data_IF_929917887909
#
_entry.id   IF_929917887909
#
_cell.length_a   1.000
_cell.length_b   1.000
_cell.length_c   1.000
_cell.angle_alpha   90.00
_cell.angle_beta   90.00
_cell.angle_gamma   90.00
#
_symmetry.space_group_name_H-M   'P 1'
#
loop_
_entity.id
_entity.type
_entity.pdbx_description
1 polymer ?
#
# COMPACT_ATOMS: atom_id res chain seq x y z
N UNK A 1 -10.34 34.97 -1.67
CA UNK A 1 -10.38 33.82 -2.36
C UNK A 1 -11.56 32.89 -1.93
N UNK A 2 -11.97 32.04 -2.04
CA UNK A 2 -12.39 31.15 -0.92
C UNK A 2 -11.46 29.97 -0.46
N UNK A 3 -11.24 29.47 0.28
CA UNK A 3 -10.74 28.44 1.32
C UNK A 3 -10.39 26.90 0.37
N UNK A 4 -9.57 26.27 -0.08
CA UNK A 4 -9.46 25.34 -0.75
C UNK A 4 -9.15 23.99 -0.18
N UNK A 5 -9.38 22.57 -0.34
CA UNK A 5 -8.58 21.62 0.21
C UNK A 5 -7.66 21.46 -0.19
N UNK A 6 -6.25 20.53 0.14
CA UNK A 6 -5.28 19.85 -0.41
C UNK A 6 -5.79 19.57 -2.03
N UNK A 7 -6.56 18.92 -1.84
CA UNK A 7 -6.83 18.25 -2.68
C UNK A 7 -7.24 19.31 -4.08
N UNK A 8 -8.17 20.23 -4.17
CA UNK A 8 -8.68 21.09 -4.76
C UNK A 8 -7.56 21.82 -5.09
N UNK A 9 -6.59 22.21 -4.55
CA UNK A 9 -5.07 22.86 -4.48
C UNK A 9 -4.11 22.35 -5.59
N UNK A 10 -3.95 20.86 -5.00
CA UNK A 10 -3.17 20.03 -6.48
C UNK A 10 -4.19 19.68 -7.49
N UNK A 11 -5.76 19.22 -8.09
CA UNK A 11 -6.70 19.51 -9.19
C UNK A 11 -5.88 20.94 -9.88
N UNK A 12 -6.36 21.63 -9.17
CA UNK A 12 -6.78 23.08 -9.93
C UNK A 12 -5.08 23.50 -10.48
N UNK A 13 -3.75 23.40 -9.91
CA UNK A 13 -2.67 23.15 -10.53
C UNK A 13 -2.22 22.41 -11.75
N UNK A 14 -3.11 21.33 -11.97
CA UNK A 14 -3.06 20.35 -12.77
C UNK A 14 -4.06 20.41 -14.30
N UNK A 15 -5.22 20.64 -13.79
CA UNK A 15 -6.13 20.77 -14.48
C UNK A 15 -5.76 21.54 -16.02
N UNK A 16 -5.68 21.09 -17.04
CA UNK A 16 -5.40 21.95 -18.13
C UNK A 16 -6.59 22.71 -19.25
N UNK A 17 -7.58 21.51 -19.18
CA UNK A 17 -8.60 22.08 -19.76
C UNK A 17 -10.21 21.50 -18.90
N UNK A 18 -11.26 22.29 -18.84
CA UNK A 18 -12.76 21.52 -18.43
C UNK A 18 -13.38 21.85 -19.11
N UNK A 19 -13.79 20.57 -20.05
CA UNK A 19 -15.10 20.32 -20.75
C UNK A 19 -16.66 20.84 -20.01
N UNK A 20 -18.00 21.04 -20.38
CA UNK A 20 -18.81 21.01 -20.33
C UNK A 20 -19.37 20.64 -19.37
N UNK A 21 -19.26 19.20 -19.71
CA UNK A 21 -19.76 17.80 -19.09
C UNK A 21 -19.43 17.81 -17.42
N UNK A 22 -17.79 18.67 -16.95
CA UNK A 22 -17.32 18.55 -16.09
C UNK A 22 -16.55 17.19 -16.12
N UNK A 23 -16.03 17.42 -17.54
CA UNK A 23 -14.59 16.16 -17.45
C UNK A 23 -13.24 17.51 -17.61
N UNK A 24 -12.12 16.51 -17.09
CA UNK A 24 -11.08 17.33 -17.10
C UNK A 24 -9.87 16.88 -17.47
N UNK A 25 -9.14 17.70 -18.61
CA UNK A 25 -8.21 16.72 -18.80
C UNK A 25 -6.88 17.33 -17.95
N UNK A 26 -6.37 16.31 -17.51
CA UNK A 26 -5.27 16.31 -15.83
C UNK A 26 -3.94 15.99 -16.55
N UNK A 27 -2.68 17.34 -15.89
CA UNK A 27 -1.55 16.42 -16.66
C UNK A 27 -0.83 16.07 -15.73
N UNK A 28 0.04 15.32 -15.52
CA UNK A 28 0.31 13.97 -15.56
C UNK A 28 2.35 14.15 -15.07
N UNK A 29 2.47 14.66 -13.41
CA UNK A 29 4.22 15.05 -13.80
C UNK A 29 4.90 13.42 -13.54
N UNK A 30 4.16 12.51 -12.91
CA UNK A 30 5.35 11.09 -12.64
C UNK A 30 4.04 9.88 -13.30
N UNK A 31 4.64 9.26 -13.69
CA UNK A 31 4.12 7.62 -14.82
C UNK A 31 5.13 7.01 -13.87
N UNK A 32 4.88 6.00 -13.11
CA UNK A 32 5.38 4.88 -12.74
C UNK A 32 4.36 3.22 -13.55
N UNK A 33 5.92 2.93 -13.59
CA UNK A 33 5.24 1.32 -14.67
C UNK A 33 6.00 -0.15 -14.10
N UNK A 34 5.14 -1.16 -14.29
CA UNK A 34 5.88 -2.31 -14.24
C UNK A 34 5.20 -2.98 -15.12
N UNK A 35 5.06 -5.02 -14.94
CA UNK A 35 5.62 -5.34 -15.88
C UNK A 35 4.16 -6.06 -16.52
N UNK A 36 3.14 -5.88 -15.44
CA UNK A 36 1.98 -6.38 -15.83
C UNK A 36 0.91 -5.23 -16.76
N UNK A 37 1.03 -4.25 -16.26
CA UNK A 37 0.13 -3.33 -16.93
C UNK A 37 0.94 -2.50 -18.33
N UNK A 38 2.37 -2.17 -18.63
CA UNK A 38 2.61 -1.80 -19.31
C UNK A 38 2.79 -2.46 -21.27
N UNK A 39 3.08 -3.77 -21.02
CA UNK A 39 2.68 -4.36 -22.66
C UNK A 39 2.25 -3.75 -23.47
N UNK A 40 0.96 -3.82 -23.01
CA UNK A 40 -0.38 -3.59 -24.46
C UNK A 40 0.06 -2.31 -24.83
N UNK A 41 0.39 -1.38 -23.45
CA UNK A 41 0.54 0.45 -23.42
C UNK A 41 1.41 0.42 -24.36
N UNK A 42 2.52 -0.15 -24.49
CA UNK A 42 3.58 0.13 -25.48
C UNK A 42 3.08 -0.77 -26.46
N UNK A 43 2.77 -1.59 -26.50
CA UNK A 43 2.28 -2.37 -28.53
C UNK A 43 1.39 -1.20 -28.88
N UNK A 44 0.24 -0.52 -28.32
CA UNK A 44 -0.45 0.06 -28.58
C UNK A 44 0.23 1.84 -29.22
N UNK A 45 0.85 2.18 -28.58
CA UNK A 45 2.42 3.10 -28.89
C UNK A 45 2.85 3.04 -29.92
N UNK A 46 3.31 1.89 -30.73
CA UNK A 46 4.29 1.41 -31.56
C UNK A 46 2.67 1.50 -32.86
N UNK A 47 1.72 0.65 -32.91
CA UNK A 47 0.92 0.45 -33.66
C UNK A 47 -0.15 1.88 -33.87
N UNK A 48 0.18 2.89 -33.17
CA UNK A 48 -0.06 4.38 -33.55
C UNK A 48 1.12 5.11 -33.83
N UNK A 49 2.12 4.86 -34.01
CA UNK A 49 3.65 4.83 -34.80
C UNK A 49 3.61 6.08 -33.32
N UNK A 50 3.69 6.66 -32.19
CA UNK A 50 4.10 7.24 -31.27
C UNK A 50 5.03 6.70 -30.56
N UNK A 51 6.02 7.85 -29.99
CA UNK A 51 6.68 7.56 -28.94
C UNK A 51 6.31 8.10 -27.41
N UNK A 52 6.97 7.76 -26.26
CA UNK A 52 6.47 8.29 -25.34
C UNK A 52 6.82 10.09 -25.23
N UNK A 53 6.09 10.67 -24.55
CA UNK A 53 6.13 12.25 -24.40
C UNK A 53 7.42 12.77 -23.79
N UNK A 54 7.33 12.37 -22.59
CA UNK A 54 8.30 12.72 -21.87
C UNK A 54 8.92 11.71 -20.86
N UNK A 55 10.00 10.92 -21.52
CA UNK A 55 11.02 9.99 -20.71
C UNK A 55 11.49 10.28 -19.23
N UNK A 56 11.77 11.93 -18.78
CA UNK A 56 12.01 11.60 -17.35
C UNK A 56 10.83 11.75 -16.54
N UNK A 57 9.81 11.68 -16.97
CA UNK A 57 8.83 11.91 -16.06
C UNK A 57 8.13 10.25 -16.03
N UNK A 58 9.18 9.14 -16.59
CA UNK A 58 8.51 8.02 -16.37
C UNK A 58 9.86 7.11 -15.44
N UNK A 59 9.01 6.10 -14.61
CA UNK A 59 10.10 5.05 -13.68
C UNK A 59 10.04 3.64 -13.70
N UNK A 60 10.42 2.83 -14.56
CA UNK A 60 9.77 1.20 -14.42
C UNK A 60 11.07 0.82 -13.24
N UNK A 61 10.17 -0.34 -13.09
CA UNK A 61 10.78 -1.66 -11.96
C UNK A 61 9.84 -2.58 -12.34
N UNK A 62 9.98 -4.09 -12.35
CA UNK A 62 9.46 -5.28 -12.51
C UNK A 62 9.15 -5.26 -10.71
N UNK A 63 7.87 -6.12 -10.38
CA UNK A 63 7.82 -6.10 -8.95
C UNK A 63 6.65 -7.03 -8.57
N UNK A 64 5.91 -7.53 -9.57
CA UNK A 64 4.43 -8.30 -9.31
C UNK A 64 5.16 -10.02 -9.98
N UNK A 65 5.67 -10.06 -10.95
CA UNK A 65 6.22 -11.59 -11.36
C UNK A 65 7.44 -11.51 -10.97
N UNK A 66 8.47 -11.25 -10.56
CA UNK A 66 9.32 -11.22 -9.60
C UNK A 66 9.61 -12.66 -8.74
N UNK A 67 10.27 -13.54 -8.98
CA UNK A 67 11.36 -14.55 -7.81
C UNK A 67 11.65 -13.38 -6.69
N UNK A 68 11.05 -14.02 -5.81
CA UNK A 68 11.62 -13.77 -4.39
C UNK A 68 12.53 -15.33 -3.59
N UNK A 69 12.25 -15.84 -4.33
CA UNK A 69 13.68 -17.24 -3.72
C UNK A 69 14.38 -17.43 -5.38
N UNK A 70 15.30 -18.22 -4.97
CA UNK A 70 16.38 -18.57 -6.23
C UNK A 70 16.35 -17.79 -7.20
N UNK A 71 16.51 -16.71 -7.31
CA UNK A 71 17.01 -15.55 -8.03
C UNK A 71 17.88 -16.08 -8.97
N UNK A 72 18.95 -16.64 -8.95
CA UNK A 72 19.70 -17.11 -9.71
C UNK A 72 19.50 -18.04 -10.75
N UNK A 73 18.64 -18.91 -10.56
CA UNK A 73 17.95 -19.81 -11.64
C UNK A 73 17.22 -18.79 -12.28
N UNK A 74 16.77 -17.91 -12.53
CA UNK A 74 15.88 -16.84 -13.14
C UNK A 74 14.29 -17.08 -12.82
N UNK A 75 13.25 -16.83 -13.56
CA UNK A 75 12.37 -16.73 -13.70
C UNK A 75 11.77 -18.12 -14.36
N UNK A 76 11.02 -18.75 -13.60
CA UNK A 76 10.77 -20.42 -13.80
C UNK A 76 9.46 -20.00 -15.07
N UNK A 77 8.50 -19.57 -14.42
CA UNK A 77 6.98 -19.38 -15.19
C UNK A 77 7.14 -18.97 -16.61
N UNK A 78 7.07 -19.09 -17.48
CA UNK A 78 7.28 -18.66 -19.11
C UNK A 78 5.91 -17.62 -19.53
N UNK A 79 5.07 -17.10 -18.14
CA UNK A 79 4.46 -16.03 -18.77
C UNK A 79 5.23 -14.67 -17.75
N UNK A 80 5.48 -14.87 -16.74
CA UNK A 80 6.04 -14.10 -15.61
C UNK A 80 7.11 -13.40 -16.17
N UNK A 81 8.23 -14.30 -16.93
CA UNK A 81 9.27 -14.23 -17.45
C UNK A 81 9.30 -13.31 -18.84
N UNK A 82 8.34 -13.54 -19.67
CA UNK A 82 7.87 -12.82 -20.92
C UNK A 82 7.55 -11.73 -20.44
N UNK A 83 6.87 -11.36 -19.13
CA UNK A 83 6.12 -9.99 -19.46
C UNK A 83 7.55 -9.21 -18.60
N UNK A 84 8.21 -9.91 -17.42
CA UNK A 84 9.66 -8.55 -16.91
C UNK A 84 10.34 -8.86 -18.57
N UNK A 85 11.15 -9.49 -19.09
CA UNK A 85 11.76 -9.22 -20.29
C UNK A 85 11.27 -8.50 -21.15
N UNK A 86 9.82 -8.43 -21.42
CA UNK A 86 8.99 -7.21 -22.09
C UNK A 86 9.45 -5.63 -21.58
N UNK A 87 8.97 -5.55 -20.11
CA UNK A 87 9.35 -4.47 -19.43
C UNK A 87 10.60 -4.13 -20.02
N UNK A 88 11.52 -4.65 -19.82
CA UNK A 88 12.95 -4.47 -20.00
C UNK A 88 13.42 -4.00 -21.92
N UNK A 89 13.00 -4.84 -22.58
CA UNK A 89 12.53 -4.42 -23.67
C UNK A 89 12.67 -3.24 -24.32
N UNK A 90 10.91 -2.63 -23.79
CA UNK A 90 10.44 -1.96 -23.66
C UNK A 90 11.07 -0.31 -23.05
N UNK A 91 11.40 -0.90 -22.02
CA UNK A 91 12.58 0.45 -21.28
C UNK A 91 13.68 0.85 -21.91
N UNK A 92 14.51 -0.76 -22.57
CA UNK A 92 15.56 -0.63 -23.63
C UNK A 92 15.40 0.22 -24.87
N UNK A 93 14.22 0.00 -25.73
CA UNK A 93 14.35 0.84 -27.22
C UNK A 93 13.20 2.14 -27.14
N UNK A 94 12.80 2.69 -25.82
CA UNK A 94 12.34 3.74 -25.47
C UNK A 94 13.19 4.82 -24.99
N UNK A 95 14.05 4.12 -24.00
CA UNK A 95 15.10 5.47 -23.26
C UNK A 95 14.36 5.44 -22.11
N UNK A 96 13.56 4.65 -21.68
CA UNK A 96 13.17 4.54 -19.86
C UNK A 96 13.98 4.36 -19.27
N UNK A 97 14.35 5.21 -17.88
CA UNK A 97 14.67 4.93 -16.52
C UNK A 97 14.23 3.69 -16.03
N UNK A 98 14.80 2.19 -15.66
CA UNK A 98 14.48 1.22 -15.19
C UNK A 98 15.57 1.10 -14.25
N UNK A 99 14.77 0.66 -13.22
CA UNK A 99 15.28 -0.58 -11.64
C UNK A 99 14.95 -1.78 -12.57
N UNK A 100 15.52 -3.05 -13.67
CA UNK A 100 15.08 -4.02 -13.50
C UNK A 100 15.92 -5.41 -13.00
N UNK A 101 16.02 -6.24 -13.03
CA UNK A 101 15.93 -7.49 -11.47
C UNK A 101 16.92 -7.74 -11.06
N UNK A 102 18.21 -7.28 -11.82
CA UNK A 102 19.89 -7.45 -11.00
C UNK A 102 20.20 -5.87 -10.52
N UNK A 103 18.88 -4.75 -10.46
CA UNK A 103 19.29 -3.91 -9.81
C UNK A 103 19.21 -3.27 -8.74
N UNK A 104 20.31 -3.27 -7.51
CA UNK A 104 19.79 -3.06 -5.97
C UNK A 104 18.72 -2.27 -5.81
N UNK A 105 17.89 -1.41 -6.68
CA UNK A 105 17.02 0.04 -6.42
C UNK A 105 16.04 -1.27 -7.03
N UNK A 106 16.15 -2.08 -7.51
CA UNK A 106 14.26 -2.83 -7.91
C UNK A 106 13.75 -3.20 -6.45
N UNK A 107 12.54 -3.27 -6.84
CA UNK A 107 11.56 -3.47 -5.77
C UNK A 107 10.14 -2.98 -5.72
N UNK A 108 9.34 -3.17 -5.42
CA UNK A 108 8.21 -2.88 -5.72
C UNK A 108 8.06 -1.53 -5.61
N UNK A 109 7.22 -0.90 -6.69
CA UNK A 109 7.33 0.28 -7.27
C UNK A 109 6.66 1.15 -6.69
N UNK A 110 5.98 1.02 -5.59
CA UNK A 110 5.25 2.13 -4.10
C UNK A 110 5.73 2.20 -3.06
N UNK A 111 7.21 1.53 -3.57
CA UNK A 111 8.26 1.79 -2.09
C UNK A 111 9.06 2.28 -3.16
N UNK A 112 9.70 1.81 -4.15
CA UNK A 112 10.93 2.52 -4.84
C UNK A 112 10.29 3.61 -5.43
N UNK A 113 9.80 4.50 -5.48
CA UNK A 113 9.59 5.85 -5.89
C UNK A 113 9.21 6.30 -4.58
N UNK A 114 8.85 6.56 -3.37
CA UNK A 114 9.22 7.11 -2.71
C UNK A 114 10.82 7.27 -2.19
N UNK A 115 11.29 6.44 -1.83
CA UNK A 115 12.90 5.71 -1.81
C UNK A 115 13.88 6.88 -2.56
N UNK A 116 13.51 6.59 -3.67
CA UNK A 116 14.32 7.05 -4.50
C UNK A 116 13.99 9.21 -4.89
N UNK A 117 12.71 9.79 -4.11
CA UNK A 117 12.22 10.63 -3.91
C UNK A 117 12.49 10.80 -5.35
N UNK A 118 11.85 9.96 -6.67
CA UNK A 118 10.86 10.21 -7.61
C UNK A 118 9.29 10.86 -7.54
N UNK A 119 9.05 10.64 -6.47
CA UNK A 119 7.38 11.11 -5.52
C UNK A 119 7.68 12.17 -4.99
N UNK A 120 7.06 13.45 -5.54
CA UNK A 120 7.44 14.69 -4.69
C UNK A 120 5.97 15.45 -4.60
N UNK A 121 6.14 15.92 -3.24
CA UNK A 121 5.15 17.02 -2.94
C UNK A 121 4.60 17.76 -4.15
N UNK A 122 3.27 18.15 -4.65
CA UNK A 122 2.30 18.82 -5.22
C UNK A 122 2.52 17.98 -6.69
N UNK A 123 2.83 16.84 -6.82
CA UNK A 123 2.77 16.13 -7.88
C UNK A 123 1.21 15.08 -8.25
N UNK A 124 1.22 14.97 -9.95
CA UNK A 124 0.47 14.16 -10.38
C UNK A 124 1.12 12.87 -10.19
N UNK A 125 0.44 11.64 -9.71
CA UNK A 125 1.21 10.42 -9.91
C UNK A 125 0.63 9.58 -9.96
N UNK A 126 0.83 8.65 -11.60
CA UNK A 126 -0.32 7.38 -12.09
C UNK A 126 1.26 6.09 -12.00
N UNK A 127 0.09 5.24 -11.81
CA UNK A 127 0.09 3.85 -12.07
C UNK A 127 -0.38 2.83 -12.55
N UNK A 128 0.25 1.69 -13.53
CA UNK A 128 -1.25 0.36 -13.93
C UNK A 128 -1.32 -0.28 -12.14
N UNK A 129 -0.77 0.02 -11.33
CA UNK A 129 -1.31 -0.45 -9.98
C UNK A 129 -2.45 0.51 -8.64
N UNK A 130 -3.15 -0.13 -8.57
CA UNK A 130 -4.31 0.38 -7.30
C UNK A 130 -3.79 0.84 -6.39
N UNK A 131 -2.69 0.51 -5.68
CA UNK A 131 -2.33 1.01 -4.66
C UNK A 131 -1.52 2.65 -5.04
N UNK A 132 -1.16 2.94 -6.21
CA UNK A 132 -1.16 4.30 -6.19
C UNK A 132 -1.23 5.62 -5.35
N UNK A 133 -2.19 5.40 -4.70
CA UNK A 133 -2.62 6.17 -3.28
C UNK A 133 -1.49 6.60 -2.61
N UNK A 134 -0.79 5.26 -2.42
CA UNK A 134 0.46 5.13 -1.22
C UNK A 134 1.52 6.75 -1.66
N UNK A 135 1.20 7.36 -2.93
CA UNK A 135 2.10 8.74 -3.12
C UNK A 135 1.49 9.56 -2.59
N UNK A 136 0.06 9.22 -2.34
CA UNK A 136 -0.37 10.29 -1.41
C UNK A 136 -0.12 10.65 0.12
N UNK A 137 0.92 10.08 0.60
CA UNK A 137 1.43 10.46 1.94
C UNK A 137 2.38 11.34 1.77
N UNK A 138 2.91 11.70 0.50
CA UNK A 138 3.77 12.95 0.02
C UNK A 138 3.19 14.42 0.05
N UNK A 139 1.59 14.76 -0.07
CA UNK A 139 0.70 15.78 -0.36
C UNK A 139 0.94 15.59 -1.98
N UNK A 140 0.76 14.29 -2.64
CA UNK A 140 0.18 13.92 -4.14
C UNK A 140 -0.57 13.62 -4.34
N UNK A 141 -1.43 14.51 -5.87
CA UNK A 141 -2.72 13.94 -6.13
C UNK A 141 -1.84 12.32 -6.99
N UNK A 142 -2.43 11.04 -6.65
CA UNK A 142 -1.88 9.92 -6.94
C UNK A 142 -2.78 8.36 -6.67
N UNK A 143 -3.40 8.23 -8.21
CA UNK A 143 -3.98 7.12 -8.09
C UNK A 143 -3.94 6.28 -9.33
N UNK A 144 -4.36 5.09 -9.31
CA UNK A 144 -4.45 3.92 -10.01
C UNK A 144 -5.11 4.26 -11.45
N UNK A 145 -4.40 3.87 -12.73
CA UNK A 145 -4.85 3.94 -13.91
C UNK A 145 -4.66 2.07 -14.71
N UNK A 146 -5.98 2.22 -15.93
CA UNK A 146 -5.90 1.34 -16.25
C UNK A 146 -5.02 1.51 -17.72
N UNK A 147 -4.81 -0.49 -18.61
CA UNK A 147 -3.69 -0.38 -19.21
C UNK A 147 -3.65 0.83 -20.54
N UNK A 148 -5.25 0.71 -21.11
CA UNK A 148 -5.63 2.23 -21.70
C UNK A 148 -4.84 3.50 -21.39
N UNK A 149 -5.34 3.83 -20.12
CA UNK A 149 -4.59 4.84 -19.56
C UNK A 149 -3.60 4.88 -19.56
N UNK A 150 -2.87 3.83 -19.47
CA UNK A 150 -1.02 4.00 -19.28
C UNK A 150 -0.52 4.37 -20.35
N UNK A 151 -1.48 3.49 -21.73
CA UNK A 151 -1.16 4.27 -22.93
C UNK A 151 -0.85 5.89 -23.08
N UNK A 152 -2.24 6.03 -23.16
CA UNK A 152 -2.79 7.55 -22.78
C UNK A 152 -1.51 8.43 -22.27
N UNK A 153 -1.54 8.15 -21.38
CA UNK A 153 -0.51 9.01 -20.32
C UNK A 153 1.00 9.06 -20.85
N UNK A 154 1.06 7.86 -21.50
CA UNK A 154 3.12 7.68 -21.91
C UNK A 154 2.84 8.79 -23.19
N UNK A 155 2.06 8.36 -23.78
CA UNK A 155 1.75 9.37 -25.47
C UNK A 155 1.43 11.27 -25.19
N UNK A 156 0.47 11.47 -24.19
CA UNK A 156 -0.01 12.65 -23.94
C UNK A 156 0.66 13.17 -22.93
N UNK A 157 1.31 12.63 -21.83
CA UNK A 157 1.28 13.44 -20.40
C UNK A 157 -0.03 13.54 -19.58
N UNK A 158 -0.85 13.54 -20.00
CA UNK A 158 -2.21 13.82 -19.85
C UNK A 158 -3.19 12.61 -19.53
N UNK A 159 -4.10 12.79 -18.76
CA UNK A 159 -5.07 11.98 -18.35
C UNK A 159 -7.23 12.39 -18.45
N UNK A 160 -7.70 11.76 -18.69
CA UNK A 160 -9.24 12.57 -19.15
C UNK A 160 -9.83 11.86 -17.31
N UNK A 161 -10.04 12.98 -16.64
CA UNK A 161 -10.72 12.71 -15.16
C UNK A 161 -11.90 13.08 -14.69
N UNK A 162 -12.72 13.24 -13.84
CA UNK A 162 -13.50 13.91 -12.93
C UNK A 162 -13.29 14.72 -11.97
N UNK A 163 -13.26 15.37 -11.55
CA UNK A 163 -12.84 15.58 -9.95
C UNK A 163 -13.78 14.81 -9.16
N UNK A 164 -13.27 14.22 -8.15
CA UNK A 164 -13.63 13.62 -6.94
C UNK A 164 -14.23 14.77 -5.79
N UNK A 165 -15.26 14.11 -5.17
CA UNK A 165 -15.40 14.98 -3.65
C UNK A 165 -14.54 15.22 -2.55
N UNK A 166 -14.84 16.09 -2.02
CA UNK A 166 -13.54 15.96 -1.29
C UNK A 166 -14.28 15.53 0.84
N UNK A 167 -13.18 14.23 1.20
CA UNK A 167 -13.65 13.82 2.27
C UNK A 167 -12.56 13.94 3.67
N UNK A 168 -13.05 14.36 4.35
CA UNK A 168 -11.25 14.77 5.86
C UNK A 168 -12.07 13.38 6.21
N UNK A 169 -10.55 12.87 6.86
CA UNK A 169 -10.93 11.40 7.92
C UNK A 169 -9.89 12.20 9.13
N UNK A 170 -10.42 12.39 10.41
CA UNK A 170 -9.75 12.60 10.80
C UNK A 170 -9.97 12.02 12.37
N UNK A 171 -8.44 11.77 12.23
CA UNK A 171 -7.83 10.34 14.01
C UNK A 171 -7.60 11.57 15.19
N UNK A 172 -8.16 12.04 16.02
CA UNK A 172 -7.93 12.87 17.10
C UNK A 172 -7.55 12.52 18.49
N UNK A 173 -6.39 12.73 18.83
CA UNK A 173 -5.51 12.45 19.90
C UNK A 173 -4.55 11.43 20.07
N UNK A 174 -4.07 10.32 20.48
CA UNK A 174 -2.70 9.72 20.56
C UNK A 174 -3.40 8.21 20.61
N UNK A 175 -2.73 7.39 19.96
CA UNK A 175 -2.76 5.99 20.25
C UNK A 175 -2.03 5.23 20.90
N UNK A 176 -2.71 3.80 21.78
CA UNK A 176 -2.06 3.41 22.52
C UNK A 176 -0.82 2.92 22.02
N UNK A 177 0.24 2.79 23.35
CA UNK A 177 1.19 1.59 22.74
C UNK A 177 0.93 0.47 22.01
N UNK A 178 2.13 -0.05 20.87
CA UNK A 178 1.66 -1.02 20.24
C UNK A 178 1.22 -1.00 18.85
N UNK A 179 -0.28 -0.10 18.54
CA UNK A 179 -0.96 0.57 17.42
C UNK A 179 0.06 1.21 16.73
N UNK A 180 -0.15 0.35 15.38
CA UNK A 180 0.87 0.89 14.50
C UNK A 180 -0.42 1.50 13.36
N UNK A 181 -0.25 2.01 12.27
CA UNK A 181 -0.69 2.97 11.09
C UNK A 181 -1.43 1.92 10.34
N UNK A 182 -0.93 0.56 10.35
CA UNK A 182 -2.05 -0.20 9.58
C UNK A 182 -3.19 -0.83 10.69
N UNK A 183 -3.08 -0.78 12.20
CA UNK A 183 -4.41 -0.73 13.01
C UNK A 183 -5.23 0.73 12.94
N UNK A 184 -4.54 1.97 12.74
CA UNK A 184 -5.20 2.83 12.09
C UNK A 184 -5.86 2.94 10.80
N UNK A 185 -5.64 2.48 9.54
CA UNK A 185 -6.16 2.50 8.63
C UNK A 185 -7.12 1.13 8.40
N UNK A 186 -7.13 -0.14 9.14
CA UNK A 186 -8.04 -1.05 8.99
C UNK A 186 -9.18 -0.80 10.48
N UNK A 187 -9.48 0.15 11.46
CA UNK A 187 -10.16 0.95 12.11
C UNK A 187 -10.68 1.88 11.39
N UNK A 188 -10.05 2.64 10.17
CA UNK A 188 -10.81 3.82 9.43
C UNK A 188 -11.80 2.85 8.44
N UNK A 189 -11.32 1.82 8.36
CA UNK A 189 -11.75 1.14 7.08
C UNK A 189 -13.02 0.47 7.33
N UNK A 190 -12.80 -0.32 8.73
CA UNK A 190 -14.35 -0.52 9.86
C UNK A 190 -15.17 -0.09 9.95
N UNK A 191 -15.02 1.26 9.89
CA UNK A 191 -15.72 2.41 10.11
C UNK A 191 -16.56 2.79 9.24
N UNK A 192 -15.98 3.05 8.64
CA UNK A 192 -16.53 3.79 6.66
C UNK A 192 -17.15 2.82 5.93
N UNK A 193 -16.76 1.33 5.70
CA UNK A 193 -16.75 0.26 4.63
C UNK A 193 -15.98 0.34 3.33
N UNK A 194 -15.75 -0.47 2.54
CA UNK A 194 -15.38 -0.41 1.52
C UNK A 194 -15.62 0.34 0.61
N UNK A 195 -17.10 0.84 0.49
CA UNK A 195 -17.82 1.68 -0.65
C UNK A 195 -18.16 3.24 -0.18
N UNK A 196 -17.27 3.09 1.44
CA UNK A 196 -17.76 4.35 2.09
C UNK A 196 -16.79 5.82 0.97
N UNK A 197 -15.39 5.72 0.59
CA UNK A 197 -14.95 6.35 0.09
C UNK A 197 -15.29 6.61 -1.64
N UNK A 198 -16.21 6.26 -1.75
CA UNK A 198 -16.22 5.58 -3.14
C UNK A 198 -17.14 7.70 -4.03
N UNK A 199 -16.37 7.84 -4.89
CA UNK A 199 -16.51 8.97 -4.85
C UNK A 199 -15.92 10.17 -4.66
N UNK A 200 -14.79 9.80 -3.78
CA UNK A 200 -14.28 10.56 -2.82
C UNK A 200 -12.37 10.89 -3.27
N UNK A 201 -12.10 11.85 -2.76
CA UNK A 201 -10.60 11.82 -2.44
C UNK A 201 -10.65 12.13 -0.90
N UNK A 202 -9.80 11.40 -0.41
CA UNK A 202 -9.68 11.81 1.13
C UNK A 202 -8.30 11.94 1.70
N UNK A 203 -8.63 13.09 2.37
CA UNK A 203 -7.55 13.72 3.36
C UNK A 203 -7.61 12.94 4.65
N UNK A 204 -6.30 12.76 5.03
CA UNK A 204 -6.17 12.13 6.49
C UNK A 204 -5.51 13.28 7.20
N UNK A 205 -5.79 13.73 8.11
CA UNK A 205 -5.77 14.40 9.43
C UNK A 205 -5.65 14.30 10.66
N UNK A 206 -5.67 15.06 11.75
CA UNK A 206 -5.63 14.61 12.80
C UNK A 206 -4.34 14.32 13.77
N UNK A 207 -4.12 14.03 15.34
CA UNK A 207 -2.87 14.65 15.93
C UNK A 207 -1.99 12.86 15.70
N UNK A 208 -2.92 11.72 16.18
CA UNK A 208 -2.49 11.04 15.12
C UNK A 208 -1.57 10.62 13.66
N UNK A 209 -2.12 10.94 13.19
CA UNK A 209 -2.00 10.52 11.60
C UNK A 209 -0.47 11.92 11.60
N UNK A 210 -0.54 13.02 11.79
CA UNK A 210 0.37 13.91 12.20
C UNK A 210 1.85 13.24 12.72
N UNK A 211 1.58 12.59 13.69
CA UNK A 211 2.81 11.80 14.63
C UNK A 211 2.84 10.49 13.83
N UNK A 212 2.36 10.37 12.90
CA UNK A 212 2.83 8.79 12.17
C UNK A 212 4.20 9.39 11.47
N UNK A 213 5.21 8.14 10.98
CA UNK A 213 6.30 8.66 10.40
C UNK A 213 5.80 8.22 8.53
N UNK A 214 7.02 8.67 8.04
CA UNK A 214 6.62 8.71 6.65
C UNK A 214 6.16 7.20 5.78
N UNK A 215 6.80 5.81 6.69
CA UNK A 215 6.35 4.55 6.48
C UNK A 215 4.71 4.29 6.55
N UNK A 216 4.89 5.19 8.18
CA UNK A 216 3.50 4.75 8.60
C UNK A 216 2.35 5.36 7.67
N UNK A 217 2.35 6.89 7.28
CA UNK A 217 1.36 7.69 6.49
C UNK A 217 1.59 6.87 4.38
N UNK A 218 2.72 6.37 4.40
CA UNK A 218 2.65 5.59 3.28
C UNK A 218 1.29 4.00 3.44
N UNK A 219 0.97 3.37 4.54
CA UNK A 219 0.50 2.53 4.70
C UNK A 219 -0.72 3.08 4.86
N UNK A 220 -1.37 4.42 5.25
CA UNK A 220 -2.38 4.58 5.48
C UNK A 220 -3.36 5.09 4.12
N UNK A 221 -2.01 5.84 3.18
CA UNK A 221 -2.54 5.58 1.78
C UNK A 221 -2.57 4.60 1.07
N UNK A 222 -1.89 4.13 1.42
CA UNK A 222 -1.46 2.56 0.72
C UNK A 222 -3.37 2.06 0.46
N UNK A 223 -3.78 1.91 1.94
CA UNK A 223 -5.25 0.86 1.91
C UNK A 223 -6.51 2.18 1.37
N UNK A 224 -6.10 3.65 0.99
CA UNK A 224 -7.47 4.24 1.23
C UNK A 224 -8.43 3.89 -0.02
N UNK A 225 -8.02 2.79 -1.08
CA UNK A 225 -8.30 2.64 -2.43
C UNK A 225 -9.61 1.20 -1.81
N UNK A 226 -9.05 0.46 -0.73
CA UNK A 226 -9.83 -0.37 -0.05
C UNK A 226 -11.08 -0.08 0.48
N UNK A 227 -10.91 1.54 0.92
CA UNK A 227 -12.36 2.74 1.46
C UNK A 227 -13.24 2.49 0.45
N UNK A 228 -12.77 2.22 -1.12
CA UNK A 228 -13.43 2.91 -2.42
C UNK A 228 -13.29 4.13 -2.89
N UNK A 229 -11.79 4.66 -2.09
CA UNK A 229 -12.23 5.91 -2.72
C UNK A 229 -10.88 6.04 -3.56
N UNK A 230 -10.92 7.28 -4.76
CA UNK A 230 -9.68 7.48 -5.99
C UNK A 230 -8.10 7.86 -5.31
N UNK A 231 -8.63 8.83 -4.05
CA UNK A 231 -7.08 8.95 -4.01
C UNK A 231 -7.03 9.21 -2.50
N UNK A 232 -5.85 8.98 -1.48
CA UNK A 232 -5.98 9.23 -0.46
C UNK A 232 -4.59 10.28 -0.02
N UNK A 233 -4.86 11.19 0.96
CA UNK A 233 -3.01 12.48 0.94
C UNK A 233 -3.45 12.88 2.39
N UNK A 234 -2.32 13.39 2.68
CA UNK A 234 -1.85 13.72 4.11
C UNK A 234 -1.16 15.34 3.80
N UNK A 235 -1.43 15.85 4.31
CA UNK A 235 -1.05 17.20 3.98
C UNK A 235 0.89 17.12 4.10
N UNK A 236 1.73 18.19 4.01
CA UNK A 236 2.93 18.07 3.65
C UNK A 236 3.40 18.92 5.03
N UNK A 237 4.53 18.27 5.85
CA UNK A 237 5.25 18.62 6.92
C UNK A 237 6.63 18.36 7.33
N UNK A 238 6.93 18.70 8.27
CA UNK A 238 8.68 18.55 7.87
C UNK A 238 9.04 17.04 8.28
N UNK A 239 8.17 16.43 8.60
CA UNK A 239 8.18 14.73 8.49
C UNK A 239 8.96 14.37 6.60
N UNK A 240 7.56 15.05 6.20
CA UNK A 240 7.45 14.70 4.95
C UNK A 240 8.87 15.03 4.15
N UNK A 241 9.41 16.49 4.44
CA UNK A 241 10.31 17.34 3.98
C UNK A 241 11.72 16.77 4.22
N UNK A 242 12.05 16.29 5.92
CA UNK A 242 12.86 15.63 5.72
C UNK A 242 13.44 14.27 5.02
N UNK A 243 12.28 13.06 4.88
CA UNK A 243 12.37 11.93 4.23
C UNK A 243 12.85 12.44 2.54
N UNK A 244 12.24 13.15 2.24
CA UNK A 244 12.84 13.79 0.82
C UNK A 244 14.48 14.20 0.66
N UNK A 245 14.56 14.41 2.19
CA UNK A 245 16.58 15.07 1.85
C UNK A 245 17.04 14.28 1.34
N UNK A 246 17.95 15.00 0.71
CA UNK A 246 19.16 14.06 -0.37
C UNK A 246 18.67 12.68 -1.28
N UNK A 247 17.93 12.52 -1.70
CA UNK A 247 16.80 11.84 -2.00
C UNK A 247 17.72 11.68 -3.33
N UNK A 248 17.89 10.80 -4.53
CA UNK A 248 18.15 10.59 -5.74
C UNK A 248 17.59 12.20 -6.87
N UNK A 249 16.28 11.36 -6.87
CA UNK A 249 15.19 12.47 -7.58
C UNK A 249 14.76 13.74 -7.06
N UNK A 250 15.19 14.14 -5.86
CA UNK A 250 14.67 15.22 -4.89
C UNK A 250 15.44 16.18 -5.51
N UNK A 251 15.14 18.22 -5.61
CA UNK A 251 15.81 18.63 -5.80
C UNK A 251 17.04 19.05 -4.95
N UNK A 252 17.72 19.73 -5.72
CA UNK A 252 19.30 20.06 -5.35
C UNK A 252 19.49 21.33 -5.00
N UNK A 253 20.14 21.70 -3.48
CA UNK A 253 20.74 23.31 -3.47
C UNK A 253 19.45 24.25 -3.52
N UNK A 254 19.85 24.99 -4.59
CA UNK A 254 18.62 26.30 -4.58
C UNK A 254 17.17 25.90 -4.77
N UNK A 255 17.32 24.73 -6.00
CA UNK A 255 16.00 24.04 -6.16
C UNK A 255 15.05 23.78 -5.01
N UNK A 256 16.20 22.76 -3.79
CA UNK A 256 15.38 22.17 -3.07
C UNK A 256 14.79 23.83 -1.32
N UNK A 257 15.71 24.50 -1.73
CA UNK A 257 14.58 25.63 -1.09
C UNK A 257 13.60 26.35 -1.48
N UNK A 258 12.98 26.42 -2.87
CA UNK A 258 12.21 26.75 -3.66
C UNK A 258 11.08 25.85 -3.27
N UNK A 259 11.55 24.25 -3.70
CA UNK A 259 10.44 23.30 -3.82
C UNK A 259 10.20 23.30 -2.04
N UNK A 260 10.91 23.31 -0.95
CA UNK A 260 10.74 23.24 0.25
C UNK A 260 9.18 24.73 0.79
N UNK A 261 9.90 25.62 -0.24
CA UNK A 261 9.10 26.62 0.16
C UNK A 261 7.50 26.63 -0.39
N UNK A 262 7.31 25.86 -1.31
CA UNK A 262 6.23 25.91 -2.16
C UNK A 262 5.27 24.63 -1.76
N UNK A 263 6.19 23.48 -0.72
CA UNK A 263 5.25 22.26 -0.48
C UNK A 263 5.02 22.38 0.65
N UNK A 264 5.57 23.42 1.92
CA UNK A 264 4.78 24.27 3.39
C UNK A 264 3.31 24.16 2.69
N UNK A 265 3.41 25.06 1.75
CA UNK A 265 1.97 25.29 1.29
C UNK A 265 0.48 24.41 0.72
N UNK A 266 1.44 23.13 0.58
CA UNK A 266 0.21 22.31 0.44
C UNK A 266 -0.62 21.02 1.85
N UNK A 267 -1.44 21.73 2.22
CA UNK A 267 -2.00 21.71 3.67
C UNK A 267 -3.67 22.18 3.11
N UNK A 268 -4.51 21.92 3.67
CA UNK A 268 -6.13 22.62 3.38
C UNK A 268 -6.05 23.56 4.38
N UNK A 269 -6.62 24.46 3.21
CA UNK A 269 -6.85 26.31 3.71
C UNK A 269 -7.51 26.06 5.31
N UNK A 270 -7.27 27.10 6.24
CA UNK A 270 -8.00 27.08 7.41
C UNK A 270 -9.87 27.33 6.85
N UNK A 271 -11.02 26.49 7.29
CA UNK A 271 -12.32 26.84 6.53
C UNK A 271 -12.67 26.13 5.48
N UNK A 272 -11.68 25.44 5.06
CA UNK A 272 -11.80 24.53 3.75
C UNK A 272 -13.11 23.72 3.90
N UNK A 273 -14.53 23.78 2.85
CA UNK A 273 -15.48 23.25 2.41
C UNK A 273 -15.21 21.27 2.86
N UNK A 274 -15.14 20.37 3.25
CA UNK A 274 -15.25 18.62 3.01
C UNK A 274 -16.78 18.42 2.76
N UNK A 275 -16.93 17.96 1.52
CA UNK A 275 -18.75 16.86 1.58
C UNK A 275 -18.48 16.05 2.73
N UNK A 276 -18.08 15.66 3.10
CA UNK A 276 -18.03 14.60 4.01
C UNK A 276 -16.76 14.75 5.16
N UNK A 277 -17.41 14.98 6.37
CA UNK A 277 -16.02 14.73 7.52
C UNK A 277 -16.54 13.27 8.80
N UNK A 278 -15.40 12.10 9.02
CA UNK A 278 -15.53 11.55 10.27
C UNK A 278 -14.41 11.85 10.82
N UNK A 279 -14.94 11.36 12.30
CA UNK A 279 -13.77 11.61 13.01
C UNK A 279 -13.28 10.18 13.93
N UNK A 280 -12.88 9.94 14.27
CA UNK A 280 -12.13 8.82 15.16
C UNK A 280 -11.84 9.21 16.04
N UNK A 281 -11.84 8.71 17.58
CA UNK A 281 -10.67 9.01 18.43
C UNK A 281 -9.66 7.61 18.49
N UNK A 282 -8.07 8.59 18.61
CA UNK A 282 -6.74 7.34 18.57
C UNK A 282 -6.86 6.49 19.76
N UNK A 283 -7.52 6.87 20.63
CA UNK A 283 -7.36 5.60 21.99
C UNK A 283 -8.34 4.88 21.97
N UNK A 284 -9.49 5.06 21.22
CA UNK A 284 -10.37 3.70 21.07
C UNK A 284 -9.84 2.69 20.32
N UNK A 285 -8.60 2.61 19.05
CA UNK A 285 -7.80 2.12 18.57
C UNK A 285 -7.14 0.99 19.16
N UNK A 286 -7.64 -0.17 18.76
CA UNK A 286 -6.95 -1.29 19.43
C UNK A 286 -6.31 -2.42 18.42
N UNK A 287 -5.54 -3.04 18.64
CA UNK A 287 -4.81 -3.90 17.59
C UNK A 287 -5.84 -4.68 16.09
N UNK A 288 -5.71 -4.69 15.48
CA UNK A 288 -6.85 -4.75 14.58
C UNK A 288 -6.20 -6.38 13.66
N UNK A 289 -7.39 -6.89 13.46
CA UNK A 289 -7.53 -7.90 12.90
C UNK A 289 -8.76 -8.11 11.48
N UNK A 290 -8.71 -8.75 10.35
CA UNK A 290 -9.40 -9.00 9.82
C UNK A 290 -10.42 -10.52 10.00
N UNK A 291 -11.19 -10.86 10.06
CA UNK A 291 -11.99 -12.10 10.15
C UNK A 291 -12.36 -12.41 8.87
N UNK A 292 -13.00 -11.99 8.16
CA UNK A 292 -13.85 -12.12 6.95
C UNK A 292 -13.06 -11.97 5.19
N UNK A 293 -14.08 -12.00 4.72
CA UNK A 293 -13.03 -11.83 3.05
C UNK A 293 -13.08 -10.37 2.57
N UNK A 294 -13.12 -9.10 3.50
CA UNK A 294 -13.10 -7.76 3.24
C UNK A 294 -12.44 -7.26 4.27
N UNK A 295 -11.21 -6.06 3.93
CA UNK A 295 -11.03 -5.04 4.60
C UNK A 295 -11.39 -4.75 6.03
N UNK A 296 -13.19 -4.54 5.17
CA UNK A 296 -14.41 -4.03 6.63
C UNK A 296 -14.36 -4.94 7.65
N UNK A 297 -14.28 -6.43 7.21
CA UNK A 297 -14.40 -7.39 8.14
C UNK A 297 -13.49 -7.63 9.27
N UNK A 298 -13.52 -6.39 10.16
CA UNK A 298 -12.06 -6.04 10.94
C UNK A 298 -12.93 -6.36 12.18
N UNK A 299 -12.19 -6.81 13.54
CA UNK A 299 -12.08 -6.19 14.68
C UNK A 299 -11.33 -6.01 15.67
N UNK A 300 -10.97 -5.60 16.78
CA UNK A 300 -10.02 -5.45 17.50
C UNK A 300 -9.42 -7.32 18.03
N UNK A 301 -7.76 -7.50 18.30
CA UNK A 301 -7.41 -8.32 18.79
C UNK A 301 -8.18 -9.13 19.70
N UNK A 302 -8.37 -9.00 20.68
CA UNK A 302 -9.21 -8.84 22.24
C UNK A 302 -10.92 -9.69 21.98
N UNK A 303 -11.71 -9.26 20.46
CA UNK A 303 -13.01 -9.27 20.38
C UNK A 303 -13.18 -10.80 20.13
N UNK A 304 -14.12 -11.45 20.03
CA UNK A 304 -14.70 -12.26 19.48
C UNK A 304 -15.32 -11.78 17.80
N UNK A 305 -15.53 -12.77 16.87
CA UNK A 305 -16.03 -12.36 15.77
C UNK A 305 -17.44 -12.34 15.73
N UNK A 306 -17.94 -11.29 14.73
CA UNK A 306 -19.05 -10.38 14.84
C UNK A 306 -20.11 -12.17 14.64
N UNK A 307 -21.42 -11.71 15.50
CA UNK A 307 -22.43 -13.10 14.93
C UNK A 307 -23.86 -12.26 14.17
N UNK A 308 -23.55 -12.94 12.59
CA UNK A 308 -24.41 -12.57 11.42
C UNK A 308 -25.64 -12.32 11.99
N UNK A 309 -26.06 -13.30 12.96
CA UNK A 309 -27.61 -12.79 13.65
C UNK A 309 -28.15 -11.65 14.23
N UNK A 310 -26.98 -11.41 14.66
CA UNK A 310 -27.07 -9.46 14.96
C UNK A 310 -27.00 -8.89 14.04
N UNK A 311 -27.10 -9.04 13.12
CA UNK A 311 -26.76 -7.86 11.81
C UNK A 311 -28.29 -7.61 11.27
N UNK A 312 -28.87 -6.61 11.32
CA UNK A 312 -29.97 -6.21 10.98
C UNK A 312 -30.28 -6.22 9.60
N UNK A 313 -29.05 -5.65 8.76
CA UNK A 313 -29.27 -5.66 7.11
C UNK A 313 -29.01 -7.40 6.84
N UNK A 314 -30.21 -7.47 6.04
CA UNK A 314 -30.29 -9.14 5.59
C UNK A 314 -29.07 -9.42 4.27
N UNK A 315 -28.56 -8.11 3.88
CA UNK A 315 -27.59 -8.44 2.87
C UNK A 315 -26.21 -8.57 3.35
N UNK A 316 -25.87 -7.44 4.05
CA UNK A 316 -24.70 -7.41 4.98
C UNK A 316 -24.65 -8.95 6.07
N UNK A 317 -25.45 -9.53 6.40
CA UNK A 317 -25.95 -10.82 6.97
C UNK A 317 -25.37 -11.81 6.58
N UNK A 318 -26.30 -12.20 5.10
CA UNK A 318 -25.82 -12.78 4.00
C UNK A 318 -24.33 -12.69 3.80
N UNK A 319 -23.95 -11.79 3.44
CA UNK A 319 -22.16 -11.59 3.36
C UNK A 319 -21.26 -12.10 4.75
N UNK A 320 -21.85 -11.93 5.86
CA UNK A 320 -20.90 -12.07 6.93
C UNK A 320 -21.26 -14.01 6.74
N UNK A 321 -22.23 -14.27 7.07
CA UNK A 321 -22.27 -16.20 6.90
C UNK A 321 -21.44 -16.63 5.72
N UNK A 322 -21.59 -15.99 4.46
CA UNK A 322 -20.78 -16.35 3.63
C UNK A 322 -19.21 -16.34 4.00
N UNK A 323 -18.58 -14.99 4.32
CA UNK A 323 -17.43 -15.34 4.79
C UNK A 323 -16.52 -15.93 5.66
N UNK A 324 -17.58 -16.09 6.95
CA UNK A 324 -17.50 -17.13 7.69
C UNK A 324 -17.17 -18.64 7.33
N UNK A 325 -18.30 -18.65 5.99
CA UNK A 325 -18.14 -20.35 5.93
C UNK A 325 -16.82 -20.27 4.76
N UNK A 326 -16.39 -19.47 3.85
CA UNK A 326 -15.14 -19.62 3.83
C UNK A 326 -13.57 -19.57 4.45
N UNK A 327 -13.48 -18.55 5.29
CA UNK A 327 -12.87 -18.41 6.45
C UNK A 327 -12.74 -19.62 7.23
N UNK A 328 -14.01 -20.48 6.71
CA UNK A 328 -13.85 -21.83 8.61
C UNK A 328 -13.74 -21.68 9.64
N UNK A 329 -14.59 -20.51 9.63
CA UNK A 329 -14.64 -19.86 10.98
C UNK A 329 -16.13 -19.40 11.85
N UNK A 330 -16.33 -19.26 13.12
CA UNK A 330 -17.60 -19.21 14.16
C UNK A 330 -17.74 -18.35 14.43
N UNK A 331 -19.23 -18.11 14.15
CA UNK A 331 -19.39 -16.59 15.18
C UNK A 331 -19.55 -16.70 16.41
N UNK A 332 -18.74 -15.74 17.21
CA UNK A 332 -18.50 -15.76 18.59
C UNK A 332 -17.40 -16.17 19.34
N UNK A 333 -16.33 -16.77 17.88
CA UNK A 333 -15.13 -17.57 18.30
C UNK A 333 -13.80 -16.44 18.42
N UNK A 334 -13.89 -16.21 19.93
CA UNK A 334 -12.39 -15.38 19.98
C UNK A 334 -11.13 -15.80 18.84
N UNK A 335 -10.66 -14.27 18.22
CA UNK A 335 -9.65 -13.94 17.13
C UNK A 335 -8.51 -14.68 17.81
N UNK A 336 -7.98 -14.65 18.99
CA UNK A 336 -6.72 -15.27 19.47
C UNK A 336 -7.18 -16.78 19.29
N UNK A 337 -8.09 -17.64 19.04
CA UNK A 337 -7.91 -18.84 19.38
C UNK A 337 -8.39 -19.30 17.63
N UNK A 338 -7.99 -18.25 16.46
CA UNK A 338 -7.48 -18.44 15.29
C UNK A 338 -6.59 -19.44 14.95
N UNK A 339 -6.02 -20.52 14.17
CA UNK A 339 -5.08 -21.30 14.02
C UNK A 339 -4.37 -20.14 12.69
N UNK A 340 -3.26 -20.64 12.80
CA UNK A 340 -2.51 -20.24 11.67
C UNK A 340 -1.56 -20.78 11.17
N UNK A 341 -1.46 -21.26 9.78
CA UNK A 341 -0.31 -22.19 8.91
C UNK A 341 0.85 -21.62 8.17
N UNK A 342 0.26 -20.03 8.34
CA UNK A 342 1.38 -19.27 7.07
C UNK A 342 1.47 -17.89 7.56
N UNK A 343 2.32 -17.01 7.67
CA UNK A 343 2.70 -15.79 7.96
C UNK A 343 3.51 -14.81 6.71
N UNK A 344 2.94 -13.89 6.55
CA UNK A 344 3.87 -13.19 5.66
C UNK A 344 3.77 -11.89 5.61
N UNK A 345 5.03 -10.91 5.95
CA UNK A 345 5.46 -9.87 6.43
C UNK A 345 6.05 -8.79 4.85
N UNK A 346 5.25 -8.13 4.08
CA UNK A 346 5.69 -7.82 3.19
C UNK A 346 4.63 -6.76 2.37
N UNK A 347 4.54 -6.65 0.87
CA UNK A 347 3.71 -5.90 0.27
C UNK A 347 4.18 -4.54 0.40
N UNK A 348 3.59 -4.11 -0.83
CA UNK A 348 3.73 -2.04 -0.77
C UNK A 348 2.84 -1.46 0.39
N UNK A 349 2.13 -2.34 1.16
CA UNK A 349 1.75 -1.40 2.32
C UNK A 349 2.47 -1.46 3.39
N UNK A 350 3.38 -3.18 3.97
CA UNK A 350 4.16 -2.62 4.94
C UNK A 350 5.73 -3.57 4.73
N UNK A 351 6.49 -2.96 3.97
CA UNK A 351 7.71 -3.97 3.53
C UNK A 351 8.62 -2.87 3.98
N UNK A 352 8.79 -1.67 4.47
CA UNK A 352 9.94 -0.66 4.39
C UNK A 352 10.96 -1.17 6.13
N UNK A 353 11.59 -0.61 5.59
CA UNK A 353 12.73 -0.41 6.74
C UNK A 353 12.16 -0.24 8.37
N UNK A 354 11.05 0.27 8.15
CA UNK A 354 10.68 0.60 9.82
C UNK A 354 9.25 -0.11 10.45
N UNK A 355 8.88 -1.52 8.99
CA UNK A 355 7.92 -2.34 9.60
C UNK A 355 8.56 -3.78 9.70
N UNK A 356 9.46 -3.59 9.17
CA UNK A 356 10.82 -4.53 9.46
C UNK A 356 11.30 -4.38 10.85
N UNK A 357 11.54 -3.58 11.09
CA UNK A 357 12.07 -3.28 12.48
C UNK A 357 10.78 -3.43 13.72
N UNK A 358 9.92 -3.01 13.17
CA UNK A 358 8.63 -3.48 14.33
C UNK A 358 7.92 -5.01 14.36
N UNK A 359 8.45 -5.38 13.05
CA UNK A 359 8.15 -6.71 13.11
C UNK A 359 9.28 -7.74 14.11
N UNK A 360 10.59 -6.99 13.50
CA UNK A 360 11.53 -8.01 14.41
C UNK A 360 11.41 -7.24 15.93
N UNK A 361 11.45 -6.10 16.49
CA UNK A 361 11.49 -6.34 18.04
C UNK A 361 10.03 -6.68 18.59
N UNK A 362 8.69 -7.31 17.63
CA UNK A 362 7.77 -8.16 18.25
C UNK A 362 8.39 -9.96 18.88
N UNK A 363 9.43 -10.18 17.90
CA UNK A 363 9.75 -11.50 17.74
C UNK A 363 10.83 -12.09 19.30
N UNK A 364 11.19 -11.07 20.02
CA UNK A 364 10.95 -10.71 21.34
C UNK A 364 12.44 -12.20 22.15
N UNK A 365 13.43 -12.88 20.66
CA UNK A 365 14.17 -13.89 20.70
C UNK A 365 12.83 -15.06 20.76
N UNK A 366 11.94 -15.39 20.48
CA UNK A 366 11.08 -16.22 20.18
C UNK A 366 11.34 -16.95 19.18
N UNK A 367 10.58 -18.31 18.67
CA UNK A 367 11.09 -18.71 17.39
C UNK A 367 9.74 -18.96 17.13
N UNK A 368 9.41 -19.38 15.58
CA UNK A 368 8.43 -19.71 14.85
C UNK A 368 7.85 -20.85 15.45
N UNK A 369 6.49 -20.95 15.35
CA UNK A 369 5.74 -22.06 16.35
C UNK A 369 5.96 -23.02 15.16
N UNK A 370 5.34 -24.43 15.87
CA UNK A 370 5.83 -25.85 15.08
C UNK A 370 4.62 -25.87 14.24
N UNK A 371 3.27 -25.13 14.87
CA UNK A 371 2.24 -24.87 13.84
C UNK A 371 2.45 -24.37 12.48
N UNK A 372 3.08 -23.48 12.56
CA UNK A 372 3.52 -22.61 11.59
C UNK A 372 4.20 -23.33 10.17
N UNK A 373 3.27 -23.41 8.61
CA UNK A 373 3.89 -24.08 8.00
C UNK A 373 5.42 -23.46 6.97
N UNK A 374 5.05 -22.37 6.91
CA UNK A 374 5.94 -21.40 6.39
C UNK A 374 5.54 -19.80 7.56
N UNK A 375 6.50 -19.24 7.26
CA UNK A 375 6.65 -17.76 7.95
C UNK A 375 7.86 -17.15 6.87
N UNK A 376 7.68 -16.11 6.48
CA UNK A 376 8.75 -15.53 5.19
C UNK A 376 8.51 -13.79 5.52
N UNK A 377 9.55 -13.30 5.02
CA UNK A 377 9.60 -11.97 5.76
C UNK A 377 10.30 -11.29 4.06
N UNK A 378 9.13 -10.06 3.52
CA UNK A 378 9.73 -10.16 1.78
C UNK A 378 10.05 -8.52 1.71
N UNK A 379 11.12 -8.15 2.11
CA UNK A 379 11.78 -6.69 1.87
C UNK A 379 10.92 -5.50 0.49
N UNK A 380 10.34 -4.63 0.47
CA UNK A 380 10.21 -3.96 -0.14
C UNK A 380 10.77 -3.49 -1.40
N UNK A 381 11.99 -3.36 -1.36
CA UNK A 381 13.04 -3.30 -2.65
C UNK A 381 14.86 -3.98 -2.03
N UNK A 382 15.51 -3.72 -2.76
CA UNK A 382 16.72 -4.29 -2.47
C UNK A 382 17.77 -3.38 -1.85
N UNK A 383 17.16 -2.13 -1.59
CA UNK A 383 17.74 -0.99 -0.68
C UNK A 383 17.22 -1.43 0.87
N UNK A 384 16.11 -1.14 0.98
CA UNK A 384 15.69 -1.93 2.29
C UNK A 384 16.01 -2.98 2.75
N UNK A 385 16.07 -3.84 1.53
CA UNK A 385 17.05 -5.81 1.75
C UNK A 385 18.69 -4.93 2.46
N UNK A 386 19.14 -4.48 1.71
CA UNK A 386 20.59 -4.19 2.30
C UNK A 386 20.98 -3.70 3.68
N UNK A 387 19.90 -2.33 3.67
CA UNK A 387 19.55 -1.80 5.25
C UNK A 387 19.18 -2.60 5.78
N UNK A 388 18.73 -3.83 6.11
CA UNK A 388 17.99 -4.52 7.01
C UNK A 388 19.05 -5.35 7.46
N UNK A 389 19.82 -6.01 6.31
CA UNK A 389 21.22 -6.84 6.81
C UNK A 389 22.06 -6.09 7.26
N UNK A 390 22.55 -4.92 6.98
CA UNK A 390 23.52 -3.79 7.87
C UNK A 390 22.87 -4.21 8.95
N UNK A 391 22.01 -3.84 9.44
CA UNK A 391 20.78 -3.64 11.03
C UNK A 391 21.00 -5.31 11.13
N UNK A 392 21.32 -6.25 10.60
CA UNK A 392 21.30 -7.36 11.20
C UNK A 392 19.69 -8.24 11.21
N UNK A 393 18.82 -7.37 11.18
CA UNK A 393 17.53 -8.05 11.04
C UNK A 393 17.68 -9.49 9.96
N UNK A 394 17.93 -9.45 9.30
CA UNK A 394 17.70 -10.78 8.30
C UNK A 394 18.33 -11.98 9.65
N UNK A 395 19.56 -12.13 10.02
CA UNK A 395 20.09 -13.17 11.43
C UNK A 395 18.68 -13.19 11.42
N UNK A 396 18.48 -11.97 12.60
CA UNK A 396 17.19 -12.40 13.84
C UNK A 396 15.89 -13.06 12.88
N UNK A 397 15.56 -12.92 11.83
CA UNK A 397 14.31 -13.15 11.28
C UNK A 397 14.77 -14.96 10.87
N UNK A 398 16.31 -14.94 10.61
CA UNK A 398 16.91 -16.54 10.18
C UNK A 398 16.52 -17.67 11.30
N UNK A 399 17.17 -16.59 12.49
CA UNK A 399 17.41 -17.75 13.77
C UNK A 399 16.10 -17.57 14.42
N UNK A 400 15.00 -17.14 14.31
CA UNK A 400 13.54 -17.39 14.88
C UNK A 400 12.94 -18.31 13.34
N UNK A 401 13.52 -18.35 12.55
CA UNK A 401 12.89 -19.47 11.73
C UNK A 401 11.75 -18.92 10.65
N UNK A 402 11.90 -17.83 10.31
CA UNK A 402 11.56 -16.88 9.08
C UNK A 402 12.63 -17.40 8.47
N UNK A 403 11.61 -17.56 6.86
CA UNK A 403 12.28 -17.26 5.48
C UNK A 403 12.76 -16.03 4.95
N UNK A 404 14.40 -15.25 4.80
CA UNK A 404 14.72 -13.94 4.44
C UNK A 404 14.06 -14.40 3.15
N UNK A 405 13.34 -13.12 2.18
CA UNK A 405 13.32 -13.31 1.36
C UNK A 405 14.01 -11.84 0.34
N UNK A 406 14.20 -12.53 -1.17
CA UNK A 406 13.91 -11.38 -2.25
C UNK A 406 12.82 -10.09 -2.50
N UNK A 407 13.14 -9.21 -2.50
CA UNK A 407 12.41 -8.20 -3.21
C UNK A 407 10.86 -8.19 -4.04
N UNK A 408 9.92 -8.00 -3.85
CA UNK A 408 8.96 -8.37 -4.49
C UNK A 408 7.32 -7.99 -4.27
N UNK A 409 6.55 -8.22 -4.67
CA UNK A 409 5.19 -8.45 -4.28
C UNK A 409 4.99 -9.86 -3.69
N UNK A 410 5.08 -10.69 -3.92
CA UNK A 410 5.45 -12.16 -3.26
C UNK A 410 4.02 -12.63 -3.31
N UNK A 411 3.62 -12.96 -2.00
CA UNK A 411 2.13 -13.29 -1.88
C UNK A 411 1.31 -12.04 -1.76
N UNK A 412 1.72 -11.23 -1.63
CA UNK A 412 0.38 -10.21 -2.04
C UNK A 412 -0.98 -9.92 -2.98
N UNK A 413 -0.18 -10.61 -4.19
CA UNK A 413 -0.98 -11.25 -5.47
C UNK A 413 -0.77 -12.36 -5.80
N UNK A 414 0.22 -13.37 -5.41
CA UNK A 414 0.46 -14.64 -5.72
C UNK A 414 0.46 -14.98 -7.14
N UNK A 415 1.17 -13.95 -7.99
CA UNK A 415 1.44 -14.10 -9.23
C UNK A 415 2.77 -15.07 -9.48
N UNK A 416 3.43 -14.65 -8.42
CA UNK A 416 4.67 -15.90 -8.56
C UNK A 416 4.81 -17.16 -7.83
N UNK A 417 4.98 -18.08 -7.25
CA UNK A 417 5.76 -19.14 -6.50
C UNK A 417 4.72 -18.91 -4.82
N UNK A 418 4.91 -17.66 -4.76
CA UNK A 418 4.64 -17.70 -3.14
C UNK A 418 2.87 -17.60 -3.00
N UNK A 419 2.32 -18.69 -2.52
CA UNK A 419 0.88 -18.51 -2.25
C UNK A 419 0.48 -19.19 -1.32
N UNK A 420 -0.73 -19.41 -1.26
CA UNK A 420 -1.57 -20.45 0.28
C UNK A 420 -2.11 -21.15 -0.78
N UNK A 421 -1.97 -23.02 -0.12
CA UNK A 421 -2.72 -23.48 -0.31
C UNK A 421 -4.30 -23.59 0.35
N UNK A 422 -5.33 -24.43 -0.16
CA UNK A 422 -6.56 -24.16 0.23
C UNK A 422 -6.93 -24.36 1.30
N UNK A 423 -7.77 -23.38 2.02
CA UNK A 423 -7.71 -23.71 3.40
C UNK A 423 -6.76 -23.32 4.37
N UNK A 424 -5.75 -22.86 4.30
CA UNK A 424 -4.50 -22.14 4.65
C UNK A 424 -5.13 -21.24 5.54
N UNK A 425 -4.56 -20.82 6.80
CA UNK A 425 -4.86 -19.17 7.31
C UNK A 425 -3.30 -18.57 7.23
N UNK A 426 -3.32 -17.71 7.08
CA UNK A 426 -1.96 -16.75 6.81
C UNK A 426 -2.12 -15.15 7.90
N UNK A 427 -1.17 -14.82 8.90
CA UNK A 427 -1.50 -13.61 9.05
C UNK A 427 -0.57 -12.69 8.51
N UNK A 428 -1.04 -11.42 7.80
CA UNK A 428 -0.48 -10.94 6.54
C UNK A 428 -0.79 -9.35 7.02
N UNK A 429 0.40 -9.02 6.39
CA UNK A 429 0.94 -7.45 6.06
C UNK A 429 0.38 -7.11 5.20
N UNK A 430 -0.05 -7.95 4.01
CA UNK A 430 -0.79 -7.15 2.55
C UNK A 430 -1.81 -6.54 2.82
N UNK A 431 -2.34 -5.28 1.81
CA UNK A 431 -3.73 -4.93 1.90
C UNK A 431 -5.18 -4.99 1.35
N UNK A 432 -5.50 -6.41 1.32
CA UNK A 432 -6.26 -7.07 0.24
C UNK A 432 -6.51 -8.32 0.89
N UNK A 433 -7.99 -8.99 0.97
CA UNK A 433 -8.35 -10.11 1.59
C UNK A 433 -9.29 -10.94 1.21
N UNK A 434 -9.65 -10.71 0.18
CA UNK A 434 -10.27 -11.06 -0.36
C UNK A 434 -10.43 -12.69 -0.78
N UNK A 435 -11.64 -13.80 -1.09
CA UNK A 435 -11.55 -14.95 -1.32
C UNK A 435 -10.45 -15.14 -2.70
N UNK A 436 -9.57 -15.85 -2.46
CA UNK A 436 -8.77 -16.13 -3.84
C UNK A 436 -7.48 -15.32 -3.68
N UNK A 437 -7.21 -14.25 -3.00
CA UNK A 437 -5.96 -12.88 -2.98
C UNK A 437 -4.67 -13.70 -3.16
N UNK A 438 -4.80 -14.28 -2.36
CA UNK A 438 -2.79 -15.09 -1.71
C UNK A 438 -3.03 -16.56 -1.89
N UNK A 439 -3.91 -17.06 -2.80
CA UNK A 439 -3.96 -18.70 -3.63
C UNK A 439 -5.39 -19.07 -3.35
N UNK A 440 -6.03 -19.69 -4.39
CA UNK A 440 -7.26 -20.35 -4.26
C UNK A 440 -7.85 -21.16 -3.53
N UNK A 441 -8.41 -20.34 -2.55
CA UNK A 441 -9.21 -21.13 -0.95
C UNK A 441 -8.59 -20.59 -0.33
N UNK A 442 -7.62 -20.19 -0.32
CA UNK A 442 -6.29 -19.44 0.92
C UNK A 442 -7.06 -18.50 1.80
N UNK A 443 -7.47 -18.27 2.93
CA UNK A 443 -7.56 -17.21 4.22
C UNK A 443 -6.83 -16.44 4.81
N UNK A 444 -6.76 -15.54 4.43
CA UNK A 444 -6.37 -14.09 4.61
C UNK A 444 -6.44 -13.27 5.49
N UNK A 445 -5.59 -12.92 6.96
CA UNK A 445 -5.66 -11.87 7.89
C UNK A 445 -5.14 -10.60 7.45
N UNK A 446 -5.40 -9.96 7.49
CA UNK A 446 -5.05 -9.27 7.46
C UNK A 446 -4.40 -8.28 8.67
N UNK A 447 -3.35 -7.80 9.03
CA UNK A 447 -2.52 -7.23 10.35
C UNK A 447 -1.23 -6.70 10.02
N UNK A 448 -1.01 -5.92 11.46
CA UNK A 448 -0.24 -5.15 11.41
C UNK A 448 1.47 -6.03 11.60
N UNK A 449 2.46 -5.28 11.21
CA UNK A 449 3.61 -6.29 11.05
C UNK A 449 4.45 -6.73 12.48
N UNK A 450 3.93 -6.18 13.24
CA UNK A 450 4.26 -6.26 14.73
C UNK A 450 3.23 -7.64 15.07
N UNK A 451 1.86 -7.48 15.03
CA UNK A 451 1.25 -8.26 14.65
C UNK A 451 1.38 -9.81 14.37
N UNK A 452 1.93 -9.86 12.92
CA UNK A 452 1.99 -11.04 12.23
C UNK A 452 3.16 -11.88 12.55
N UNK A 453 4.42 -10.68 13.29
CA UNK A 453 5.71 -11.42 13.63
C UNK A 453 5.60 -12.33 15.39
N UNK A 454 4.02 -11.62 15.86
CA UNK A 454 4.26 -11.96 17.12
C UNK A 454 3.17 -13.17 17.08
N UNK A 455 2.33 -12.90 15.80
CA UNK A 455 1.23 -14.53 16.12
C UNK A 455 1.99 -15.67 15.04
N UNK A 456 3.18 -15.53 14.65
CA UNK A 456 4.21 -16.42 13.97
C UNK A 456 4.79 -17.09 14.86
N UNK A 457 5.17 -16.55 16.35
CA UNK A 457 5.84 -16.99 17.34
C UNK A 457 4.84 -17.76 18.20
N UNK A 458 3.78 -17.17 18.52
CA UNK A 458 2.57 -18.11 18.82
C UNK A 458 1.53 -19.39 18.18
N UNK A 459 1.66 -18.80 17.27
CA UNK A 459 1.41 -20.21 16.34
C UNK A 459 -0.76 -19.53 16.17
N UNK A 460 -1.00 -18.48 16.87
CA UNK A 460 -2.51 -18.01 16.53
C UNK A 460 -1.92 -16.57 16.80
N UNK A 461 -2.82 -15.53 17.07
CA UNK A 461 -3.11 -13.83 17.40
C UNK A 461 -3.18 -14.01 18.32
N UNK A 462 -2.43 -12.82 19.21
CA UNK A 462 -2.22 -12.35 20.19
C UNK A 462 -2.26 -11.15 20.79
N UNK A 463 -2.70 -10.87 21.78
CA UNK A 463 -2.59 -8.93 22.16
C UNK A 463 -1.62 -8.62 23.06
N UNK A 464 -0.79 -7.95 21.34
CA UNK A 464 0.80 -7.63 21.59
C UNK A 464 0.99 -6.29 22.16
N UNK A 465 -0.34 -5.63 22.99
CA UNK A 465 -0.35 -4.46 23.81
C UNK A 465 -0.05 -4.87 25.61
N UNK A 466 -0.75 -6.00 25.36
CA UNK A 466 -0.43 -7.11 26.98
C UNK A 466 1.66 -7.08 27.06
N UNK A 467 2.15 -7.30 26.30
CA UNK A 467 3.38 -8.10 26.29
C UNK A 467 4.28 -6.71 26.70
N UNK A 468 4.10 -5.33 26.68
CA UNK A 468 4.89 -3.95 26.83
C UNK A 468 4.37 -3.50 28.75
N UNK A 469 4.08 -4.50 29.12
CA UNK A 469 4.09 -4.39 30.39
C UNK A 469 5.05 -5.43 31.98
#
# INVERSE_FOLDING_TARGET
>A
MSAKTLYDKLWEQHVVRTDKDGTALLYIDRHLIHEVTSPQAFEGLRLAHRSPHRLNTILATPDHNVPTSDRAQGITDPIARLQVETLDQNCHEFGITEFGLDDLRQGIVHVVGPEQGATLPGMTVVCGDSHTSTHGAFGALAFGIGTSEVEHVLATQCLIQRKSKNMLVRVEGQVGPGITAKDIVLAIIGEIGTAGGTGYAIEFAGEAIQALSMEGRMTVCNMTIEAGARAGMIAVDDTTINYLKDRPFAPKGENWDKAVAAWQELHSDEGAHFDKVVTIKAQDIKPQVTWGTSPEMVAPVSATIPDPATEPDPVKRKGMEKALNYMGLKAKQPITTIPLDRVFIGSCTNSRIEDLREAAAAIKGGKVADSIKQAMVVPGSGLVKQQAEQEGLDKLFIEAGFEWREPGCSMCLAMNTDRLEPGEHCASTSNRNFEGRQGQGGRTHLVSPAMAAAAAIAGHFVDITQSAS
#
